data_IF_990855702746
#
_entry.id   IF_990855702746
#
_cell.length_a   1.000
_cell.length_b   1.000
_cell.length_c   1.000
_cell.angle_alpha   90.00
_cell.angle_beta   90.00
_cell.angle_gamma   90.00
#
_symmetry.space_group_name_H-M   'P 1'
#
loop_
_entity.id
_entity.type
_entity.pdbx_description
1 polymer ?
#
# COMPACT_ATOMS: atom_id res chain seq x y z
N UNK A 1 -6.54 -12.96 8.47
CA UNK A 1 -6.00 -13.28 8.06
C UNK A 1 -4.51 -13.01 8.23
N UNK A 2 -3.67 -12.24 8.24
CA UNK A 2 -2.77 -11.61 7.86
C UNK A 2 -1.90 -11.26 9.29
N UNK A 3 -2.39 -12.19 10.36
CA UNK A 3 -1.99 -11.61 12.21
C UNK A 3 -0.74 -11.65 12.35
N UNK A 4 0.00 -12.72 11.73
CA UNK A 4 1.21 -13.12 11.80
C UNK A 4 2.38 -13.54 10.38
N UNK A 5 2.11 -12.75 9.53
CA UNK A 5 2.23 -12.48 8.22
C UNK A 5 3.97 -11.76 8.15
N UNK A 6 4.67 -12.59 8.34
CA UNK A 6 5.99 -12.27 8.08
C UNK A 6 7.38 -12.60 6.86
N UNK A 7 8.23 -11.53 6.71
CA UNK A 7 9.21 -11.70 6.34
C UNK A 7 10.49 -11.17 6.54
N UNK A 8 11.32 -12.40 6.65
CA UNK A 8 12.52 -11.88 6.69
C UNK A 8 12.34 -11.53 8.44
N UNK A 9 11.75 -12.25 9.35
CA UNK A 9 11.29 -11.38 10.28
C UNK A 9 10.42 -9.99 10.80
N UNK A 10 10.50 -9.70 10.05
CA UNK A 10 9.56 -7.96 9.86
C UNK A 10 8.22 -8.64 9.18
N UNK A 11 7.43 -7.81 10.55
CA UNK A 11 5.94 -7.78 10.31
C UNK A 11 5.17 -7.46 8.97
N UNK A 12 4.74 -7.79 8.18
CA UNK A 12 4.29 -7.86 6.72
C UNK A 12 2.60 -7.40 6.60
N UNK A 13 2.11 -8.05 7.49
CA UNK A 13 0.55 -7.92 8.12
C UNK A 13 -0.01 -6.73 9.07
N UNK A 14 -0.64 -7.32 9.95
CA UNK A 14 -1.48 -6.31 10.19
C UNK A 14 -1.04 -5.27 11.14
N UNK A 15 0.73 -5.57 11.47
CA UNK A 15 1.53 -4.64 12.19
C UNK A 15 2.11 -3.53 11.53
N UNK A 16 1.80 -3.43 9.81
CA UNK A 16 2.40 -2.43 8.95
C UNK A 16 1.71 -1.79 7.93
N UNK A 17 1.36 -0.57 7.99
CA UNK A 17 1.16 0.50 7.05
C UNK A 17 2.18 1.06 6.11
N UNK A 18 1.98 1.25 4.94
CA UNK A 18 2.57 1.47 3.80
C UNK A 18 1.73 2.68 3.05
N UNK A 19 2.99 3.38 2.11
CA UNK A 19 2.03 4.91 1.79
C UNK A 19 3.44 5.04 0.51
N UNK A 20 2.49 4.95 -0.94
CA UNK A 20 3.18 5.11 -2.09
C UNK A 20 2.60 6.16 -3.27
N UNK A 21 3.72 6.76 -4.00
CA UNK A 21 3.14 7.20 -5.21
C UNK A 21 3.78 6.96 -6.05
N UNK A 22 2.64 6.59 -6.77
CA UNK A 22 3.05 5.49 -8.91
C UNK A 22 3.27 7.08 -9.62
N UNK A 23 4.11 6.54 -10.37
CA UNK A 23 4.29 8.33 -11.14
C UNK A 23 5.24 7.46 -12.26
N UNK A 24 5.24 8.42 -13.42
CA UNK A 24 6.55 7.72 -14.53
C UNK A 24 5.65 7.95 -15.88
N UNK A 25 6.82 7.88 -16.87
CA UNK A 25 5.70 8.11 -18.53
C UNK A 25 5.26 7.42 -18.71
N UNK A 26 4.74 5.78 -18.33
CA UNK A 26 4.42 4.87 -18.10
C UNK A 26 3.99 4.15 -17.20
N UNK A 27 3.64 3.06 -17.35
CA UNK A 27 3.20 1.89 -16.23
C UNK A 27 4.13 0.56 -16.29
N UNK A 28 5.16 0.84 -17.48
CA UNK A 28 6.31 -0.59 -16.69
C UNK A 28 7.43 0.70 -16.60
N UNK A 29 7.72 1.68 -16.54
CA UNK A 29 8.24 2.93 -15.98
C UNK A 29 7.86 3.72 -14.81
N UNK A 30 7.61 2.67 -13.59
CA UNK A 30 7.02 3.07 -12.45
C UNK A 30 7.84 3.86 -11.42
N UNK A 31 7.80 4.91 -10.85
CA UNK A 31 9.19 5.79 -9.81
C UNK A 31 9.00 5.20 -8.71
N UNK A 32 7.81 4.56 -8.02
CA UNK A 32 7.15 4.16 -6.86
C UNK A 32 8.09 3.74 -6.09
N UNK A 33 9.36 3.33 -6.17
CA UNK A 33 10.53 3.04 -5.07
C UNK A 33 11.48 3.67 -4.32
N UNK A 34 10.96 5.52 -5.11
CA UNK A 34 11.65 6.26 -4.56
C UNK A 34 10.83 7.21 -3.39
N UNK A 35 9.60 6.53 -3.38
CA UNK A 35 8.39 6.97 -2.81
C UNK A 35 7.48 6.09 -1.40
N UNK A 36 8.09 5.01 -1.73
CA UNK A 36 7.45 4.25 -1.35
C UNK A 36 8.26 3.98 0.43
N UNK A 37 7.60 3.98 1.91
CA UNK A 37 7.95 4.00 3.06
C UNK A 37 6.68 3.14 3.58
N UNK A 38 7.33 2.30 4.87
CA UNK A 38 6.33 1.42 5.25
C UNK A 38 6.94 1.46 7.14
N UNK A 39 5.68 1.46 7.83
CA UNK A 39 6.18 1.24 9.33
C UNK A 39 5.63 0.43 9.81
N UNK A 40 6.46 0.13 10.84
CA UNK A 40 5.78 -1.18 11.88
C UNK A 40 5.01 -0.32 13.22
N UNK A 41 3.80 -1.10 13.77
CA UNK A 41 3.27 -0.51 14.43
C UNK A 41 4.43 -1.51 16.22
N UNK A 42 4.23 -1.27 17.19
CA UNK A 42 4.64 -2.27 18.42
C UNK A 42 4.03 -3.27 17.49
N UNK A 43 4.64 -4.69 18.54
CA UNK A 43 4.32 -5.90 18.83
C UNK A 43 2.95 -5.97 19.37
N UNK A 44 1.87 -6.50 19.13
CA UNK A 44 0.61 -6.90 19.54
C UNK A 44 -0.17 -5.50 19.06
N UNK A 45 0.53 -4.47 18.58
CA UNK A 45 -0.56 -3.22 18.29
C UNK A 45 -0.96 -2.57 16.70
N UNK A 46 -1.11 -3.87 16.89
CA UNK A 46 -1.44 -3.52 15.06
C UNK A 46 -2.83 -2.91 14.58
N UNK A 47 -2.59 -1.93 13.00
CA UNK A 47 -3.48 -1.34 12.68
C UNK A 47 -4.67 -2.00 12.51
N UNK A 48 -5.01 -3.00 12.76
CA UNK A 48 -6.28 -3.85 13.45
C UNK A 48 -6.99 -4.06 14.36
N UNK A 49 -6.45 -3.25 15.45
CA UNK A 49 -7.08 -3.52 17.05
C UNK A 49 -8.23 -2.00 17.21
N UNK A 50 -8.24 -1.25 16.08
CA UNK A 50 -8.70 0.21 16.43
C UNK A 50 -9.27 0.81 15.29
N UNK A 51 -9.39 2.02 15.27
CA UNK A 51 -9.53 3.27 14.26
C UNK A 51 -8.15 4.25 14.48
N UNK A 52 -7.43 4.20 13.56
CA UNK A 52 -6.20 5.24 13.46
C UNK A 52 -6.37 6.47 11.97
N UNK A 53 -5.97 7.40 12.26
CA UNK A 53 -5.89 8.45 11.70
C UNK A 53 -5.09 8.51 10.27
N UNK A 54 -5.33 8.73 8.99
CA UNK A 54 -4.84 8.68 8.11
C UNK A 54 -5.11 10.06 7.47
N UNK A 55 -3.59 10.27 7.25
CA UNK A 55 -3.67 11.60 6.71
C UNK A 55 -2.75 12.10 5.22
N UNK A 56 -3.80 12.79 4.38
CA UNK A 56 -2.69 13.39 3.54
C UNK A 56 -2.71 14.80 3.04
N UNK A 57 -1.37 15.44 3.79
CA UNK A 57 -1.27 16.43 3.25
C UNK A 57 -0.52 16.95 1.69
N UNK A 58 -1.20 17.75 1.09
CA UNK A 58 -0.54 18.06 -0.43
C UNK A 58 -0.79 19.24 -0.49
N UNK A 59 0.64 19.99 -0.77
CA UNK A 59 0.91 21.41 -1.24
C UNK A 59 1.41 21.55 -2.73
N UNK A 60 1.35 22.70 -2.88
CA UNK A 60 2.25 23.04 -4.67
C UNK A 60 3.75 22.44 -4.72
N UNK A 61 4.59 21.99 -2.99
CA UNK A 61 5.54 21.86 -2.52
C UNK A 61 5.89 20.77 -2.31
N UNK A 62 4.71 19.69 -1.70
CA UNK A 62 5.20 18.31 -1.30
C UNK A 62 4.03 17.65 -1.05
N UNK A 63 3.86 16.54 -0.97
CA UNK A 63 3.17 15.32 -0.52
C UNK A 63 3.38 14.83 1.30
N UNK A 64 2.83 15.10 2.11
CA UNK A 64 3.14 14.58 3.25
C UNK A 64 2.18 12.82 3.60
N UNK A 65 2.77 11.85 3.56
CA UNK A 65 1.86 11.20 3.93
C UNK A 65 1.48 11.12 5.76
N UNK A 66 0.60 10.67 6.88
CA UNK A 66 0.89 10.53 8.28
C UNK A 66 0.16 9.64 8.78
N UNK A 67 0.38 8.72 9.54
CA UNK A 67 -0.56 7.83 10.62
C UNK A 67 -0.75 8.60 12.06
N UNK A 68 -1.51 8.35 12.21
CA UNK A 68 -1.97 8.66 13.77
C UNK A 68 -1.13 10.04 14.12
N UNK A 69 -1.15 11.13 13.47
CA UNK A 69 -0.28 12.32 13.55
C UNK A 69 1.22 12.35 13.69
N UNK A 70 1.89 11.11 13.06
CA UNK A 70 3.16 11.05 13.21
C UNK A 70 3.54 10.91 11.52
N UNK A 71 4.54 11.75 10.65
CA UNK A 71 4.75 11.52 9.64
C UNK A 71 5.42 9.76 9.05
N UNK A 72 5.22 9.69 8.12
CA UNK A 72 5.13 8.24 8.00
C UNK A 72 6.00 8.45 6.38
N UNK A 73 5.60 9.50 5.98
CA UNK A 73 6.95 9.89 4.51
C UNK A 73 6.24 11.56 3.90
N UNK A 74 7.40 12.02 3.52
CA UNK A 74 7.08 13.17 2.71
C UNK A 74 7.74 13.36 1.69
N UNK A 75 7.66 13.68 0.59
CA UNK A 75 7.84 14.11 -0.94
C UNK A 75 7.61 14.82 -1.21
N UNK A 76 8.79 15.53 -1.35
CA UNK A 76 9.24 16.95 -1.99
C UNK A 76 9.04 17.38 -3.47
N UNK A 77 8.37 17.82 -4.16
CA UNK A 77 8.64 18.55 -5.29
C UNK A 77 9.86 18.39 -6.09
N UNK A 78 10.80 19.34 -4.92
CA UNK A 78 12.00 19.15 -5.38
C UNK A 78 12.58 20.26 -7.07
N UNK A 79 13.35 19.01 -7.62
CA UNK A 79 13.23 19.48 -9.14
C UNK A 79 12.24 18.55 -9.92
N UNK A 80 11.27 18.31 -9.29
CA UNK A 80 10.19 17.35 -10.20
C UNK A 80 10.28 16.21 -9.73
N UNK A 81 8.84 15.63 -10.51
CA UNK A 81 8.60 14.09 -10.19
C UNK A 81 10.07 13.40 -11.27
N UNK A 82 10.08 14.15 -12.54
CA UNK A 82 11.13 13.51 -13.26
C UNK A 82 12.42 12.95 -12.82
N UNK A 83 12.86 13.81 -12.18
CA UNK A 83 14.09 13.91 -11.49
C UNK A 83 14.18 13.20 -10.43
N UNK A 84 13.22 12.95 -9.58
CA UNK A 84 12.40 12.07 -8.32
C UNK A 84 12.42 10.66 -8.61
N UNK A 85 12.02 10.04 -9.69
CA UNK A 85 12.15 8.73 -10.61
C UNK A 85 13.26 8.67 -11.14
N UNK A 86 14.52 9.54 -11.45
CA UNK A 86 15.58 8.77 -11.68
C UNK A 86 15.41 8.66 -13.31
N UNK A 87 14.39 9.30 -13.85
CA UNK A 87 13.88 8.71 -15.32
C UNK A 87 14.83 8.83 -16.71
N UNK A 88 15.69 10.16 -16.62
CA UNK A 88 17.11 10.62 -17.39
C UNK A 88 17.66 9.15 -17.03
N UNK A 89 18.24 8.37 -16.16
CA UNK A 89 19.05 7.34 -16.21
C UNK A 89 18.03 6.27 -17.13
N UNK A 90 16.79 5.74 -15.86
CA UNK A 90 16.09 4.72 -16.39
C UNK A 90 15.34 4.49 -17.04
N UNK A 91 14.96 5.57 -17.83
CA UNK A 91 13.81 5.36 -19.21
C UNK A 91 14.64 6.74 -20.19
N UNK A 92 15.80 6.75 -20.48
CA UNK A 92 16.66 7.44 -21.49
C UNK A 92 16.06 7.75 -22.82
N UNK A 93 15.40 6.65 -23.37
CA UNK A 93 14.55 7.03 -24.40
C UNK A 93 13.09 7.80 -24.42
N UNK A 94 12.68 8.05 -22.78
CA UNK A 94 11.50 8.64 -22.56
C UNK A 94 11.77 10.32 -22.72
N UNK A 95 10.96 10.84 -23.54
CA UNK A 95 10.77 12.04 -23.00
C UNK A 95 10.27 12.27 -21.75
N UNK A 96 10.89 13.75 -21.39
CA UNK A 96 9.63 13.92 -19.93
C UNK A 96 8.41 14.84 -19.72
N UNK A 97 7.36 14.21 -19.50
CA UNK A 97 6.05 14.51 -19.90
C UNK A 97 5.69 15.47 -19.43
N UNK A 98 6.48 16.22 -17.96
CA UNK A 98 6.49 17.01 -17.35
C UNK A 98 6.65 18.18 -17.54
N UNK A 99 7.71 18.36 -18.48
CA UNK A 99 8.57 19.29 -18.78
C UNK A 99 8.54 20.78 -18.70
N UNK A 100 6.80 21.12 -19.36
CA UNK A 100 5.90 22.23 -19.18
C UNK A 100 5.13 22.48 -17.98
N UNK A 101 5.17 21.60 -17.15
CA UNK A 101 4.08 21.38 -15.84
C UNK A 101 4.87 22.22 -14.69
N UNK A 102 4.22 22.02 -13.24
CA UNK A 102 4.26 22.22 -12.74
C UNK A 102 5.87 21.33 -11.94
N UNK A 103 6.29 21.99 -11.10
CA UNK A 103 7.21 21.16 -10.34
C UNK A 103 6.59 19.55 -9.47
N UNK A 104 5.52 19.90 -9.62
CA UNK A 104 4.34 18.52 -8.82
C UNK A 104 3.61 17.48 -9.47
N UNK A 105 3.80 18.41 -10.91
CA UNK A 105 3.82 17.14 -11.95
C UNK A 105 4.11 15.86 -11.93
N UNK A 106 3.13 14.69 -12.06
CA UNK A 106 2.02 14.50 -11.98
C UNK A 106 0.67 14.70 -11.13
N UNK A 107 0.94 15.11 -10.04
CA UNK A 107 0.19 15.05 -8.73
C UNK A 107 -0.31 17.36 -8.89
N UNK A 108 -0.29 17.54 -9.98
CA UNK A 108 -0.80 19.23 -9.84
C UNK A 108 -1.99 19.21 -10.43
N UNK A 109 -2.82 18.02 -10.72
CA UNK A 109 -4.15 17.85 -11.16
C UNK A 109 -5.28 17.80 -10.08
N UNK A 110 -6.74 17.64 -10.53
CA UNK A 110 -7.32 17.11 -9.47
C UNK A 110 -7.59 15.80 -9.23
N UNK A 111 -7.50 14.98 -8.19
CA UNK A 111 -7.48 13.26 -7.45
C UNK A 111 -8.91 13.23 -7.15
N UNK A 112 -9.39 11.67 -7.27
CA UNK A 112 -10.39 11.64 -6.84
C UNK A 112 -9.42 10.23 -5.74
N UNK A 113 -10.60 10.59 -4.39
CA UNK A 113 -10.62 9.66 -3.28
C UNK A 113 -10.78 8.09 -3.84
N UNK A 114 -10.57 6.53 -3.75
CA UNK A 114 -10.89 6.15 -4.16
C UNK A 114 -10.57 5.08 -2.72
N UNK A 115 -11.37 4.17 -1.75
CA UNK A 115 -10.95 3.41 -1.09
C UNK A 115 -12.24 2.06 -1.42
N UNK A 116 -10.75 1.06 -1.19
CA UNK A 116 -10.83 -0.03 -1.44
C UNK A 116 -10.15 -1.36 -0.54
N UNK A 117 -11.07 -2.73 -0.10
CA UNK A 117 -10.45 -4.05 0.31
C UNK A 117 -10.07 -4.61 -0.48
N UNK A 118 -9.06 -5.25 -0.64
CA UNK A 118 -8.53 -6.12 -1.94
C UNK A 118 -7.96 -7.08 -1.30
N UNK A 119 -8.30 -8.47 -1.74
CA UNK A 119 -8.01 -9.91 -1.24
C UNK A 119 -7.64 -10.57 -2.81
N UNK A 120 -6.49 -11.12 -2.35
CA UNK A 120 -5.69 -11.92 -3.82
C UNK A 120 -4.62 -10.57 -4.22
N UNK A 121 -3.85 -10.89 -5.45
CA UNK A 121 -2.97 -10.70 -6.14
C UNK A 121 -1.50 -11.62 -6.27
N UNK A 122 -1.15 -11.33 -7.41
CA UNK A 122 0.36 -11.97 -8.13
C UNK A 122 1.57 -11.25 -8.20
N UNK A 123 1.39 -10.06 -7.64
CA UNK A 123 2.48 -9.15 -8.14
C UNK A 123 3.66 -9.09 -7.41
N UNK A 124 3.42 -10.43 -6.79
CA UNK A 124 4.72 -10.37 -5.83
C UNK A 124 4.44 -9.47 -4.32
N UNK A 125 3.56 -8.81 -3.77
CA UNK A 125 3.75 -7.94 -2.60
C UNK A 125 3.54 -8.48 -1.65
N UNK A 126 2.15 -9.39 -1.42
CA UNK A 126 2.67 -10.58 -0.71
C UNK A 126 3.26 -11.43 -0.94
N UNK A 127 4.80 -11.68 -0.46
CA UNK A 127 5.62 -12.75 -0.64
C UNK A 127 4.96 -14.05 -0.77
N UNK A 128 5.47 -15.40 -1.50
CA UNK A 128 4.74 -16.65 -1.29
C UNK A 128 5.58 -17.17 0.09
N UNK A 129 4.64 -18.24 0.76
CA UNK A 129 5.20 -19.05 1.93
C UNK A 129 5.45 -20.29 1.56
N UNK A 130 6.88 -20.58 1.66
CA UNK A 130 8.45 -19.97 2.15
C UNK A 130 8.56 -18.37 0.99
N UNK A 131 9.49 -17.95 1.07
CA UNK A 131 9.93 -17.55 2.72
C UNK A 131 9.91 -16.81 3.83
N UNK A 132 8.52 -16.39 3.16
CA UNK A 132 7.71 -15.69 4.16
C UNK A 132 6.86 -16.64 5.00
N UNK A 133 6.19 -16.36 6.59
CA UNK A 133 5.58 -17.43 7.25
C UNK A 133 4.49 -16.59 7.93
N UNK A 134 3.08 -17.29 8.04
CA UNK A 134 2.36 -16.67 8.37
C UNK A 134 1.35 -17.17 9.31
N UNK A 135 2.42 -17.65 10.58
CA UNK A 135 1.62 -18.40 11.81
C UNK A 135 1.35 -20.04 11.14
N UNK A 136 0.21 -20.45 11.63
CA UNK A 136 0.00 -21.86 11.36
C UNK A 136 -0.77 -21.95 9.78
N UNK A 137 -0.82 -20.42 9.54
CA UNK A 137 -1.78 -20.40 8.14
C UNK A 137 -0.97 -19.64 6.84
N UNK A 138 -0.82 -20.59 6.07
CA UNK A 138 0.37 -20.07 4.76
C UNK A 138 -0.88 -19.22 4.13
N UNK A 139 -0.27 -18.65 3.14
CA UNK A 139 -1.12 -17.64 1.89
C UNK A 139 -1.36 -18.78 0.76
N UNK A 140 -2.95 -18.84 0.64
CA UNK A 140 -3.48 -20.40 -0.20
C UNK A 140 -3.17 -19.75 -1.46
N UNK A 141 -2.58 -19.30 -2.20
CA UNK A 141 -2.22 -19.13 -3.55
C UNK A 141 -0.95 -18.83 -4.14
N UNK A 142 -0.02 -19.37 -4.77
CA UNK A 142 1.31 -18.88 -5.66
C UNK A 142 1.06 -17.60 -6.38
N UNK A 143 2.40 -16.68 -5.94
CA UNK A 143 2.45 -15.56 -6.99
C UNK A 143 2.34 -16.07 -8.83
N UNK A 144 3.24 -17.02 -8.80
CA UNK A 144 3.25 -17.82 -10.09
C UNK A 144 2.01 -18.36 -10.43
N UNK A 145 0.95 -18.35 -9.72
CA UNK A 145 0.29 -19.46 -10.01
C UNK A 145 -0.90 -18.95 -11.20
N UNK A 146 -1.64 -19.86 -12.25
CA UNK A 146 -2.16 -19.13 -13.37
C UNK A 146 -3.72 -19.34 -13.36
N UNK A 147 -3.91 -19.96 -12.02
CA UNK A 147 -5.39 -20.11 -11.22
C UNK A 147 -5.50 -19.92 -9.42
N UNK A 148 -4.73 -18.88 -9.65
CA UNK A 148 -4.32 -18.16 -8.34
C UNK A 148 -5.72 -17.81 -7.65
N UNK A 149 -6.97 -17.54 -8.02
CA UNK A 149 -8.12 -17.32 -7.76
C UNK A 149 -8.87 -18.41 -7.43
N UNK A 150 -8.44 -19.35 -8.00
CA UNK A 150 -9.09 -21.03 -7.67
C UNK A 150 -8.41 -21.52 -6.34
N UNK A 151 -7.36 -21.09 -6.37
CA UNK A 151 -6.36 -21.66 -4.87
C UNK A 151 -6.77 -21.03 -4.04
N UNK A 152 -6.79 -19.83 -3.99
CA UNK A 152 -7.47 -19.09 -2.96
C UNK A 152 -8.85 -19.56 -2.77
N UNK A 153 -10.02 -19.42 -2.95
CA UNK A 153 -11.00 -20.30 -2.85
C UNK A 153 -11.09 -21.55 -2.84
N UNK A 154 -10.29 -22.43 -2.80
CA UNK A 154 -9.73 -23.94 -2.48
C UNK A 154 -9.80 -23.63 -1.14
N UNK A 155 -8.24 -23.00 -0.47
CA UNK A 155 -8.02 -22.64 0.62
C UNK A 155 -8.92 -21.85 2.00
N UNK A 156 -10.09 -21.92 1.03
CA UNK A 156 -11.41 -21.34 1.92
C UNK A 156 -11.33 -21.62 3.28
N UNK A 157 -11.47 -23.68 3.80
CA UNK A 157 -11.01 -23.79 5.05
C UNK A 157 -10.17 -23.81 5.86
N UNK A 158 -8.88 -22.66 5.22
CA UNK A 158 -8.20 -22.47 6.23
C UNK A 158 -8.38 -20.74 6.38
N UNK A 159 -8.78 -20.16 5.59
CA UNK A 159 -8.97 -18.67 5.62
C UNK A 159 -10.39 -17.86 6.36
N UNK A 160 -11.42 -18.89 6.07
CA UNK A 160 -12.41 -17.88 6.14
C UNK A 160 -12.94 -18.27 7.47
N UNK A 161 -12.91 -19.40 8.40
CA UNK A 161 -12.19 -19.40 9.91
C UNK A 161 -11.75 -18.01 10.76
N UNK A 162 -11.05 -17.45 9.92
CA UNK A 162 -9.99 -16.34 10.56
C UNK A 162 -11.06 -15.07 10.32
N UNK A 163 -11.88 -14.97 9.67
CA UNK A 163 -12.44 -13.57 9.43
C UNK A 163 -13.42 -13.86 10.62
N UNK A 164 -14.22 -14.43 11.15
CA UNK A 164 -14.92 -14.58 12.76
C UNK A 164 -16.10 -14.25 12.37
N UNK A 165 -16.67 -14.80 11.53
CA UNK A 165 -17.70 -13.80 10.60
C UNK A 165 -19.33 -14.72 11.58
N UNK A 166 -18.80 -15.22 12.46
CA UNK A 166 -20.17 -15.52 13.51
C UNK A 166 -20.10 -14.77 14.53
N UNK A 167 -18.87 -13.90 14.96
CA UNK A 167 -19.00 -13.17 16.06
C UNK A 167 -18.74 -11.52 15.47
N UNK A 168 -19.31 -10.97 16.24
CA UNK A 168 -19.97 -9.90 15.69
C UNK A 168 -20.17 -9.33 14.85
N UNK A 169 -20.83 -10.24 13.73
CA UNK A 169 -21.27 -10.32 12.37
C UNK A 169 -19.72 -10.06 11.61
N UNK A 170 -18.76 -10.82 12.09
CA UNK A 170 -17.24 -10.57 11.29
C UNK A 170 -17.49 -8.83 11.11
N UNK A 171 -17.60 -8.42 12.13
CA UNK A 171 -16.94 -7.17 12.08
C UNK A 171 -15.26 -6.62 12.48
N UNK A 172 -14.74 -7.45 13.20
CA UNK A 172 -13.18 -7.53 13.37
C UNK A 172 -12.53 -7.89 11.61
N UNK A 173 -13.27 -8.23 10.77
CA UNK A 173 -12.71 -8.58 9.54
C UNK A 173 -13.16 -7.46 8.40
N UNK A 174 -14.01 -7.05 8.69
CA UNK A 174 -15.19 -5.42 7.92
C UNK A 174 -13.62 -4.63 8.07
N UNK A 175 -14.20 -3.81 6.65
CA UNK A 175 -13.28 -2.70 6.96
C UNK A 175 -14.30 -1.68 7.09
N UNK A 176 -13.58 -0.78 7.82
CA UNK A 176 -14.45 0.04 8.51
C UNK A 176 -13.97 1.83 8.30
N UNK A 177 -15.12 2.86 8.23
CA UNK A 177 -14.82 3.92 7.95
C UNK A 177 -15.65 4.82 9.04
N UNK A 178 -14.69 6.09 9.80
CA UNK A 178 -15.45 6.45 10.98
C UNK A 178 -16.17 7.86 9.85
N UNK A 179 -15.27 8.25 9.39
CA UNK A 179 -15.32 9.50 8.96
C UNK A 179 -13.91 9.94 7.61
N UNK A 180 -14.81 10.34 6.76
CA UNK A 180 -14.01 11.16 6.08
C UNK A 180 -13.81 12.74 5.92
N UNK A 181 -12.73 13.38 5.77
CA UNK A 181 -12.67 14.61 5.58
C UNK A 181 -11.34 15.40 5.08
N UNK A 182 -12.16 16.61 4.03
CA UNK A 182 -10.68 17.39 3.14
C UNK A 182 -11.87 18.69 3.25
N UNK A 183 -10.59 19.17 3.36
CA UNK A 183 -10.11 20.46 3.61
C UNK A 183 -8.60 21.16 2.70
N UNK A 184 -9.19 22.42 2.02
CA UNK A 184 -7.91 23.15 1.45
C UNK A 184 -7.43 24.34 2.56
N UNK A 185 -5.85 24.32 2.35
CA UNK A 185 -5.53 25.32 3.18
C UNK A 185 -5.95 27.10 3.00
#
# INVERSE_FOLDING_TARGET
>A
GNIDYRNGGVHIGVEQVGSTLHFGPNPDQNGWATTVAYRNSAAGQGFNNGFHLYQLEWTPDHITFSVDNQVLRRNDAGSGFWAKGGFVTTSPASENPWMHATTMAPFDQEFYIIMNLAIGGTNGYFPDVPPATNGARGKPWANTSPTAARDFWNGRNYWLPTWRMAENRGKESSFQVDYVRVWAL
#
